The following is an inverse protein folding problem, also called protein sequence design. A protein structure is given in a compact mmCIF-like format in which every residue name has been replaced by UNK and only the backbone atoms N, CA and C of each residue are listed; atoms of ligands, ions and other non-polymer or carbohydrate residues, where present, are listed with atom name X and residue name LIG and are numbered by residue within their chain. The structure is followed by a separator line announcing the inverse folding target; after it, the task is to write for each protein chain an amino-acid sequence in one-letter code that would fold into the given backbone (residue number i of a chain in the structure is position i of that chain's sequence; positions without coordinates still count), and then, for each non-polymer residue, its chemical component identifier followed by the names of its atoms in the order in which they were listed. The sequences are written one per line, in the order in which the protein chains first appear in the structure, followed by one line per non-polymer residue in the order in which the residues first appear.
data_IF_202332338237
#
_entry.id   IF_202332338237
#
_cell.length_a   1.000
_cell.length_b   1.000
_cell.length_c   1.000
_cell.angle_alpha   90.00
_cell.angle_beta   90.00
_cell.angle_gamma   90.00
#
_symmetry.space_group_name_H-M   'P 1'
#
loop_
_entity.id
_entity.type
_entity.pdbx_description
1 polymer ?
#
# COMPACT_ATOMS: atom_id res chain seq x y z
N UNK A 1 19.87 0.40 -0.43
CA UNK A 1 20.60 -0.75 -1.30
C UNK A 1 20.56 -0.05 -3.04
N UNK A 2 19.32 -1.06 -3.34
CA UNK A 2 19.13 -0.69 -5.05
C UNK A 2 19.35 0.96 -5.34
N UNK A 3 19.08 1.93 -4.73
CA UNK A 3 19.15 3.45 -4.73
C UNK A 3 20.35 3.37 -4.98
N UNK A 4 21.08 3.13 -3.51
CA UNK A 4 22.57 3.33 -3.76
C UNK A 4 23.40 2.63 -5.28
N UNK A 5 23.04 1.65 -5.67
CA UNK A 5 23.59 1.06 -7.10
C UNK A 5 23.07 1.50 -7.99
N UNK A 6 22.07 2.16 -7.93
CA UNK A 6 22.01 2.90 -9.23
C UNK A 6 22.19 4.42 -9.27
N UNK A 7 22.67 5.02 -7.96
CA UNK A 7 23.80 5.97 -8.10
C UNK A 7 24.67 6.00 -8.57
N UNK A 8 25.48 5.02 -7.47
CA UNK A 8 26.80 4.18 -8.20
C UNK A 8 27.05 4.33 -10.15
N UNK A 9 25.90 3.40 -10.23
CA UNK A 9 25.79 3.03 -12.04
C UNK A 9 25.83 4.72 -12.14
N UNK A 10 25.24 5.98 -12.18
CA UNK A 10 25.02 6.89 -12.91
C UNK A 10 26.46 7.93 -12.06
N UNK A 11 27.14 7.84 -11.59
CA UNK A 11 28.36 7.79 -11.36
C UNK A 11 29.77 7.49 -11.77
N UNK A 12 29.86 6.51 -12.20
CA UNK A 12 30.42 5.53 -12.77
C UNK A 12 30.31 6.02 -14.40
N UNK A 13 29.03 5.92 -14.59
CA UNK A 13 28.79 6.35 -16.29
C UNK A 13 29.10 8.31 -16.71
N UNK A 14 29.35 8.73 -15.76
CA UNK A 14 29.59 10.33 -15.33
C UNK A 14 31.13 9.97 -16.16
N UNK A 15 31.74 9.08 -15.49
CA UNK A 15 33.24 8.96 -14.96
C UNK A 15 34.05 8.54 -16.45
N UNK A 16 33.12 7.45 -16.58
CA UNK A 16 33.71 6.26 -17.00
C UNK A 16 32.49 5.70 -18.47
N UNK A 17 32.41 6.40 -18.88
CA UNK A 17 31.21 6.46 -20.24
C UNK A 17 31.48 4.93 -20.87
N UNK A 18 32.55 4.53 -21.04
CA UNK A 18 32.62 2.98 -21.98
C UNK A 18 33.00 2.11 -21.21
N UNK A 19 32.70 2.00 -19.15
CA UNK A 19 32.41 1.41 -18.83
C UNK A 19 30.94 0.34 -18.97
N UNK A 20 30.45 -0.78 -19.10
CA UNK A 20 29.46 -1.33 -18.86
C UNK A 20 28.72 -1.00 -17.48
N UNK A 21 27.87 -0.57 -17.17
CA UNK A 21 26.97 -0.19 -16.12
C UNK A 21 26.46 -1.90 -15.63
N UNK A 22 26.37 -1.85 -14.11
CA UNK A 22 25.58 -3.18 -13.76
C UNK A 22 24.36 -2.91 -14.06
N UNK A 23 23.56 -3.92 -14.17
CA UNK A 23 22.18 -4.05 -14.79
C UNK A 23 21.47 -4.10 -13.28
N UNK A 24 20.68 -3.18 -13.23
CA UNK A 24 19.50 -3.12 -11.81
C UNK A 24 18.31 -3.66 -12.33
N UNK A 25 17.52 -4.21 -11.74
CA UNK A 25 16.08 -4.22 -12.35
C UNK A 25 15.31 -3.68 -10.86
N UNK A 26 14.56 -2.63 -11.45
CA UNK A 26 13.90 -1.63 -10.57
C UNK A 26 12.55 -2.14 -10.47
N UNK A 27 11.96 -3.52 -10.95
CA UNK A 27 10.80 -4.00 -10.88
C UNK A 27 11.19 -4.69 -9.33
N UNK A 28 9.86 -4.48 -8.53
CA UNK A 28 9.58 -4.86 -6.92
C UNK A 28 8.33 -5.39 -6.17
N UNK A 29 8.45 -6.31 -5.50
CA UNK A 29 7.30 -6.71 -4.63
C UNK A 29 7.16 -5.96 -3.60
N UNK A 30 6.25 -5.46 -3.30
CA UNK A 30 5.50 -5.01 -1.95
C UNK A 30 4.38 -5.92 -1.46
N UNK A 31 4.72 -6.65 -0.19
CA UNK A 31 3.70 -7.28 0.66
C UNK A 31 3.94 -6.91 1.76
N UNK A 32 1.95 -7.08 2.23
CA UNK A 32 2.13 -6.78 3.50
C UNK A 32 0.30 -6.74 3.72
N UNK A 33 -0.32 -6.60 4.68
CA UNK A 33 -1.55 -6.29 5.55
C UNK A 33 -1.76 -4.73 4.70
N UNK A 34 -2.94 -4.91 4.80
CA UNK A 34 -3.69 -3.08 4.12
C UNK A 34 -3.08 -2.16 4.88
N UNK A 35 -2.79 -1.01 4.76
CA UNK A 35 -2.82 0.20 5.65
C UNK A 35 -1.15 0.05 6.55
N UNK A 36 -0.31 -0.75 6.08
CA UNK A 36 0.40 -0.84 5.90
C UNK A 36 2.16 0.40 5.86
N UNK A 37 1.37 1.37 4.76
CA UNK A 37 2.45 2.33 3.99
C UNK A 37 2.42 1.75 2.59
N UNK A 38 2.55 0.55 1.93
CA UNK A 38 2.69 0.07 1.13
C UNK A 38 2.70 1.32 -0.74
N UNK A 39 1.68 1.86 -0.22
CA UNK A 39 1.64 3.37 -1.79
C UNK A 39 2.13 4.59 -1.04
N UNK A 40 2.45 4.67 0.23
CA UNK A 40 3.48 5.56 0.38
C UNK A 40 4.45 5.86 -0.01
N UNK A 41 4.83 3.94 0.65
CA UNK A 41 6.19 4.26 0.46
C UNK A 41 7.00 3.77 -1.21
N UNK A 42 5.45 3.54 -2.03
CA UNK A 42 5.62 3.69 -3.33
C UNK A 42 6.04 4.96 -4.07
N UNK A 43 5.36 5.74 -3.65
CA UNK A 43 5.36 7.38 -3.64
C UNK A 43 7.12 7.92 -3.29
N UNK A 44 7.29 7.49 -2.35
CA UNK A 44 8.74 7.85 -1.78
C UNK A 44 9.86 7.45 -3.06
N UNK A 45 9.50 5.79 -3.01
CA UNK A 45 10.60 4.86 -3.92
C UNK A 45 10.54 5.42 -5.34
N UNK A 46 9.43 6.00 -6.06
CA UNK A 46 9.98 6.59 -7.21
C UNK A 46 10.23 7.50 -7.61
N UNK A 47 10.22 8.86 -6.10
CA UNK A 47 10.94 9.85 -6.07
C UNK A 47 12.24 9.80 -5.55
N UNK A 48 12.76 8.76 -5.02
CA UNK A 48 14.13 8.31 -4.59
C UNK A 48 14.90 7.79 -6.07
N UNK A 49 14.21 6.75 -7.04
CA UNK A 49 14.33 6.29 -8.32
C UNK A 49 14.82 7.58 -9.41
N UNK A 50 14.40 8.07 -9.52
CA UNK A 50 14.20 9.71 -9.83
C UNK A 50 15.12 10.31 -9.66
N UNK A 51 15.74 10.71 -8.14
CA UNK A 51 17.36 11.49 -7.65
C UNK A 51 18.56 10.82 -7.89
N UNK A 52 17.93 9.59 -7.91
CA UNK A 52 19.32 8.46 -8.07
C UNK A 52 19.39 8.52 -10.11
N UNK A 53 19.07 8.87 -10.52
CA UNK A 53 18.96 8.65 -12.26
C UNK A 53 18.62 7.62 -12.47
N UNK A 54 17.48 6.76 -12.19
CA UNK A 54 17.36 5.65 -12.64
C UNK A 54 15.86 5.93 -13.53
N UNK A 55 15.03 6.47 -12.74
CA UNK A 55 13.57 7.04 -13.31
C UNK A 55 13.78 8.71 -14.45
N UNK A 56 13.32 8.95 -15.33
CA UNK A 56 13.28 10.20 -15.81
C UNK A 56 12.22 11.32 -15.14
N UNK A 57 11.43 11.20 -14.17
CA UNK A 57 10.35 11.61 -13.47
C UNK A 57 9.99 11.14 -12.15
N UNK A 58 10.08 9.78 -12.17
CA UNK A 58 9.45 9.42 -10.45
C UNK A 58 8.33 8.96 -10.48
N UNK A 59 7.16 9.67 -10.90
CA UNK A 59 5.73 9.79 -10.26
C UNK A 59 5.07 8.33 -10.01
N UNK A 60 4.15 8.08 -9.69
CA UNK A 60 3.50 6.93 -9.43
C UNK A 60 2.44 6.58 -10.57
N UNK A 61 2.04 5.83 -11.10
CA UNK A 61 0.81 5.23 -11.55
C UNK A 61 0.37 4.50 -11.13
N UNK A 62 -1.27 4.68 -10.43
CA UNK A 62 -1.42 3.54 -9.29
C UNK A 62 -2.61 2.42 -10.18
N UNK A 63 -2.34 1.02 -10.82
CA UNK A 63 -3.73 0.43 -10.99
C UNK A 63 -4.31 -0.37 -10.28
N UNK A 64 -5.12 -1.23 -10.42
CA UNK A 64 -6.08 -2.39 -10.00
C UNK A 64 -6.01 -3.23 -11.24
N UNK A 65 -6.81 -4.77 -10.92
CA UNK A 65 -7.27 -5.60 -11.80
C UNK A 65 -8.31 -4.48 -12.48
N UNK A 66 -9.67 -3.82 -11.95
CA UNK A 66 -10.21 -3.27 -12.82
C UNK A 66 -9.98 -2.37 -13.83
N UNK A 67 -8.65 -1.26 -13.54
CA UNK A 67 -8.00 -0.48 -14.46
C UNK A 67 -7.52 -1.16 -16.12
N UNK A 68 -7.66 -2.49 -15.76
CA UNK A 68 -7.01 -2.97 -17.68
C UNK A 68 -8.17 -3.88 -17.84
N UNK A 69 -9.53 -4.42 -17.04
CA UNK A 69 -10.48 -5.05 -17.61
C UNK A 69 -11.61 -4.07 -18.19
N UNK A 70 -11.76 -4.32 -19.71
CA UNK A 70 -12.88 -3.58 -20.11
C UNK A 70 -14.02 -4.06 -20.81
N UNK A 71 -14.91 -3.82 -21.09
CA UNK A 71 -16.20 -4.90 -21.52
C UNK A 71 -16.25 -5.49 -22.99
N UNK A 72 -15.08 -5.45 -23.66
CA UNK A 72 -14.82 -5.88 -24.93
C UNK A 72 -13.44 -6.84 -25.04
N UNK A 73 -13.35 -7.37 -25.79
CA UNK A 73 -11.97 -8.58 -26.12
C UNK A 73 -10.77 -7.23 -26.88
N UNK A 74 -9.65 -7.65 -26.25
CA UNK A 74 -9.22 -6.62 -26.27
C UNK A 74 -8.59 -5.22 -26.34
N UNK A 75 -9.72 -5.15 -24.79
CA UNK A 75 -8.93 -3.58 -24.20
C UNK A 75 -8.37 -3.85 -22.86
N UNK A 76 -8.28 -5.06 -22.33
CA UNK A 76 -6.95 -5.52 -21.65
C UNK A 76 -5.40 -5.01 -22.21
N UNK A 77 -5.48 -5.33 -23.31
CA UNK A 77 -3.98 -4.80 -24.24
C UNK A 77 -3.98 -2.73 -24.36
N UNK A 78 -5.08 -2.48 -25.21
CA UNK A 78 -5.10 -0.65 -25.00
C UNK A 78 -5.11 -0.45 -23.70
N UNK A 79 -5.59 -0.86 -22.82
CA UNK A 79 -5.94 -0.44 -21.09
C UNK A 79 -4.01 -0.77 -20.60
N UNK A 80 -3.42 -1.81 -20.83
CA UNK A 80 -2.31 -1.89 -20.56
C UNK A 80 -1.31 -1.11 -20.81
N UNK A 81 -1.74 -0.54 -22.39
CA UNK A 81 -0.60 0.08 -23.84
C UNK A 81 -0.91 1.93 -23.00
N UNK A 82 -2.31 1.86 -22.43
CA UNK A 82 -2.11 3.38 -21.58
C UNK A 82 -1.41 3.42 -20.28
N UNK A 83 -2.00 2.66 -19.80
CA UNK A 83 -1.36 2.69 -18.18
C UNK A 83 0.18 2.98 -18.09
N UNK A 84 0.89 1.81 -19.34
CA UNK A 84 2.09 2.13 -19.61
C UNK A 84 2.66 3.40 -19.63
N UNK A 85 1.94 3.77 -21.06
CA UNK A 85 2.67 5.27 -21.50
C UNK A 85 2.63 6.71 -20.26
N UNK A 86 0.92 6.07 -19.40
CA UNK A 86 0.94 7.44 -18.58
C UNK A 86 2.13 7.09 -16.94
N UNK A 87 2.82 5.75 -17.23
CA UNK A 87 3.68 5.68 -16.09
C UNK A 87 5.39 5.58 -16.28
N UNK A 88 5.09 6.13 -17.84
CA UNK A 88 6.34 6.51 -18.81
C UNK A 88 7.11 7.45 -17.95
N UNK A 89 8.68 7.06 -17.27
CA UNK A 89 9.99 7.59 -16.16
C UNK A 89 9.37 7.54 -15.23
N UNK A 90 8.71 6.90 -14.73
CA UNK A 90 7.94 6.73 -13.20
C UNK A 90 7.75 5.17 -12.76
N UNK A 91 6.87 4.92 -11.80
CA UNK A 91 6.64 3.84 -11.57
C UNK A 91 5.14 3.27 -11.76
N UNK A 92 4.77 2.03 -12.34
CA UNK A 92 3.79 1.55 -12.17
C UNK A 92 3.03 0.35 -11.15
N UNK A 93 2.43 1.42 -10.44
CA UNK A 93 1.74 0.48 -9.20
C UNK A 93 0.93 -0.89 -9.36
N UNK A 94 0.90 -2.12 -9.49
CA UNK A 94 -0.60 -2.43 -9.31
C UNK A 94 -0.99 -3.14 -8.18
N UNK A 95 -1.90 -2.41 -7.36
CA UNK A 95 -2.13 -2.74 -6.66
C UNK A 95 -2.97 -4.18 -6.07
N UNK A 96 -2.89 -4.66 -5.56
CA UNK A 96 -3.86 -6.33 -5.46
C UNK A 96 -3.81 -7.20 -6.82
N UNK A 97 -2.25 -7.15 -6.32
CA UNK A 97 -2.03 -8.06 -8.17
C UNK A 97 -2.07 -9.45 -8.15
N UNK A 98 -2.45 -9.83 -6.56
CA UNK A 98 -2.65 -11.42 -6.66
C UNK A 98 -4.11 -11.52 -7.55
N UNK A 99 -5.12 -10.44 -7.35
CA UNK A 99 -6.33 -10.39 -7.98
C UNK A 99 -6.22 -11.08 -9.74
N UNK A 100 -4.68 -10.82 -9.96
CA UNK A 100 -4.67 -11.23 -11.86
C UNK A 100 -4.02 -12.94 -11.91
N UNK A 101 -4.38 -13.53 -10.56
CA UNK A 101 -4.24 -14.73 -10.34
C UNK A 101 -5.29 -16.06 -11.13
N UNK A 102 -5.56 -15.82 -12.32
CA UNK A 102 -7.21 -16.24 -13.13
C UNK A 102 -7.06 -17.75 -12.55
N UNK A 103 -8.68 -17.53 -11.83
CA UNK A 103 -8.99 -19.02 -11.91
C UNK A 103 -9.36 -19.87 -12.60
N UNK A 104 -10.03 -19.89 -13.89
CA UNK A 104 -10.10 -19.85 -15.02
C UNK A 104 -9.57 -19.83 -16.55
N UNK A 105 -9.32 -20.93 -17.49
CA UNK A 105 -8.73 -20.74 -18.54
C UNK A 105 -8.57 -19.09 -19.61
N UNK A 106 -9.98 -18.86 -19.47
CA UNK A 106 -10.77 -17.32 -19.80
C UNK A 106 -10.81 -16.23 -18.97
N UNK A 107 -9.89 -16.04 -17.67
CA UNK A 107 -9.48 -15.15 -16.78
C UNK A 107 -8.97 -13.88 -17.70
N UNK A 108 -9.61 -12.72 -17.75
CA UNK A 108 -8.64 -11.49 -18.18
C UNK A 108 -7.76 -11.40 -17.44
N UNK A 109 -6.97 -12.03 -15.89
CA UNK A 109 -5.99 -11.64 -14.98
C UNK A 109 -4.71 -12.42 -16.13
N UNK A 110 -5.29 -13.69 -16.69
CA UNK A 110 -4.10 -14.28 -17.31
C UNK A 110 -3.58 -13.55 -18.41
N UNK A 111 -4.40 -12.90 -19.25
CA UNK A 111 -3.89 -12.25 -20.68
C UNK A 111 -3.09 -10.84 -20.20
N UNK A 112 -3.88 -10.10 -18.73
CA UNK A 112 -2.81 -9.03 -18.32
C UNK A 112 -1.38 -9.56 -17.69
N UNK A 113 -1.15 -10.87 -17.16
CA UNK A 113 -0.21 -11.15 -16.76
C UNK A 113 0.49 -11.93 -18.02
N UNK A 114 0.01 -12.08 -18.74
CA UNK A 114 1.17 -11.96 -20.08
C UNK A 114 1.67 -10.87 -20.86
N UNK A 115 0.94 -9.79 -21.04
CA UNK A 115 0.96 -8.42 -21.45
C UNK A 115 2.09 -7.54 -20.74
N UNK A 116 1.98 -7.81 -18.98
CA UNK A 116 3.07 -7.72 -18.20
C UNK A 116 3.91 -8.40 -18.61
N UNK A 117 4.35 -9.53 -18.72
CA UNK A 117 5.48 -9.97 -19.27
C UNK A 117 6.08 -9.86 -20.25
N UNK A 118 5.31 -9.63 -21.10
CA UNK A 118 6.38 -8.90 -22.50
C UNK A 118 6.39 -7.47 -22.47
N UNK A 119 5.72 -6.70 -21.62
CA UNK A 119 6.34 -5.14 -21.06
C UNK A 119 7.73 -5.51 -20.17
N UNK A 120 7.73 -6.23 -19.55
CA UNK A 120 9.22 -6.78 -18.25
C UNK A 120 10.39 -7.32 -19.46
N UNK A 121 9.87 -8.02 -20.51
CA UNK A 121 10.68 -8.45 -21.29
C UNK A 121 11.22 -7.14 -22.52
N UNK A 122 10.91 -6.19 -22.90
CA UNK A 122 11.33 -5.29 -23.52
C UNK A 122 12.27 -4.02 -23.24
N UNK A 123 13.43 -4.43 -23.33
CA UNK A 123 14.65 -3.50 -23.07
C UNK A 123 14.46 -2.06 -23.05
N UNK A 124 13.85 -1.67 -24.09
CA UNK A 124 12.98 -0.07 -24.56
C UNK A 124 12.48 0.16 -23.63
N UNK A 125 11.67 -0.64 -22.80
CA UNK A 125 10.95 0.10 -21.61
C UNK A 125 11.86 0.26 -20.19
N UNK A 126 13.27 0.71 -20.21
CA UNK A 126 13.70 0.91 -19.23
C UNK A 126 13.24 2.52 -18.43
N UNK A 127 12.72 2.75 -19.03
CA UNK A 127 12.83 3.96 -17.99
C UNK A 127 10.96 4.41 -17.34
N UNK A 128 10.87 2.69 -16.75
CA UNK A 128 9.71 2.22 -15.66
C UNK A 128 10.30 1.78 -14.68
N UNK A 129 9.62 1.69 -13.57
CA UNK A 129 9.52 0.72 -12.41
C UNK A 129 8.40 -0.02 -12.32
N UNK A 130 8.34 -1.12 -12.29
CA UNK A 130 6.79 -2.01 -12.17
C UNK A 130 6.80 -2.30 -10.36
N UNK A 131 5.99 -2.29 -9.80
CA UNK A 131 5.87 -2.44 -8.48
C UNK A 131 3.99 -3.27 -8.29
N UNK A 132 4.69 -4.62 -7.98
CA UNK A 132 3.32 -5.44 -7.87
C UNK A 132 3.18 -5.78 -5.72
N UNK A 133 1.91 -5.52 -5.84
CA UNK A 133 1.34 -4.78 -4.34
C UNK A 133 0.51 -5.91 -3.93
N UNK A 134 0.53 -6.24 -2.48
CA UNK A 134 -1.00 -7.52 -2.09
C UNK A 134 -0.07 -7.71 -0.89
N UNK A 135 -1.21 -9.00 -0.41
CA UNK A 135 -1.16 -9.58 0.82
C UNK A 135 -0.25 -10.76 -0.01
N UNK A 136 0.89 -11.38 1.23
CA UNK A 136 2.07 -11.79 0.92
C UNK A 136 1.84 -13.75 0.37
N UNK A 137 0.89 -14.22 0.83
CA UNK A 137 0.68 -15.41 0.56
C UNK A 137 -0.06 -15.44 -0.62
N UNK A 138 -1.35 -14.79 -0.92
CA UNK A 138 -2.07 -14.61 -2.06
C UNK A 138 -0.82 -14.16 -3.63
N UNK A 139 -0.12 -13.35 -2.97
CA UNK A 139 1.07 -13.38 -4.38
C UNK A 139 1.76 -13.92 -4.34
N UNK A 140 2.55 -14.86 -3.04
CA UNK A 140 3.41 -16.18 -3.41
C UNK A 140 2.59 -16.46 -4.63
N UNK A 141 1.25 -17.61 -4.20
CA UNK A 141 0.10 -18.22 -5.35
C UNK A 141 0.38 -17.60 -6.68
N UNK A 142 0.25 -16.18 -6.64
CA UNK A 142 0.27 -15.58 -7.95
C UNK A 142 1.92 -15.95 -8.52
N UNK A 143 3.18 -15.86 -8.27
CA UNK A 143 3.97 -16.00 -8.35
C UNK A 143 4.73 -17.43 -8.80
N UNK A 144 4.00 -18.16 -8.19
CA UNK A 144 4.37 -19.57 -8.18
C UNK A 144 3.54 -20.59 -9.52
N UNK A 145 2.04 -19.83 -9.27
CA UNK A 145 1.66 -20.02 -10.47
C UNK A 145 2.28 -19.64 -12.33
N UNK A 146 3.11 -18.49 -12.02
CA UNK A 146 3.71 -17.79 -13.05
C UNK A 146 5.35 -17.45 -12.59
N UNK A 147 5.94 -18.95 -12.87
CA UNK A 147 7.65 -18.88 -12.27
C UNK A 147 8.44 -17.73 -13.17
N UNK A 148 7.52 -16.99 -14.53
CA UNK A 148 8.40 -16.10 -15.00
C UNK A 148 8.62 -14.73 -14.52
N UNK A 149 7.75 -14.44 -13.93
CA UNK A 149 6.99 -13.24 -12.90
C UNK A 149 8.19 -13.23 -11.89
N UNK A 150 8.04 -14.48 -11.15
CA UNK A 150 9.36 -14.39 -10.47
C UNK A 150 10.34 -14.11 -10.68
N UNK A 151 11.12 -14.44 -11.59
CA UNK A 151 12.37 -14.10 -12.13
C UNK A 151 12.53 -12.21 -12.93
N UNK A 152 11.25 -12.07 -12.75
CA UNK A 152 11.53 -10.19 -13.07
C UNK A 152 11.55 -8.97 -12.00
N UNK A 153 10.78 -10.43 -10.60
CA UNK A 153 10.60 -9.19 -9.48
C UNK A 153 11.71 -9.68 -8.34
N UNK A 154 13.40 -9.33 -8.79
CA UNK A 154 14.12 -9.47 -7.79
C UNK A 154 14.14 -9.02 -6.45
N UNK A 155 13.15 -7.53 -6.30
CA UNK A 155 13.79 -6.68 -5.47
C UNK A 155 11.95 -7.04 -4.43
N UNK A 156 11.96 -7.47 -3.52
CA UNK A 156 11.23 -8.40 -2.12
C UNK A 156 10.91 -7.19 -0.61
N UNK A 157 10.17 -6.59 -0.57
CA UNK A 157 9.76 -5.79 0.40
C UNK A 157 8.58 -6.33 1.08
N UNK A 158 9.02 -6.34 2.53
CA UNK A 158 8.04 -7.08 3.17
C UNK A 158 7.51 -5.71 4.13
N UNK A 159 6.26 -5.53 4.50
CA UNK A 159 6.06 -4.45 5.06
C UNK A 159 5.34 -4.90 6.71
N UNK A 160 5.53 -5.25 7.67
CA UNK A 160 5.26 -5.78 8.60
C UNK A 160 4.24 -4.70 9.29
N UNK A 161 2.98 -5.40 10.55
CA UNK A 161 2.18 -4.79 10.85
C UNK A 161 2.89 -3.49 11.83
N UNK A 162 2.08 -2.69 11.88
CA UNK A 162 2.41 -1.59 13.09
C UNK A 162 2.34 -2.19 14.38
N UNK A 163 3.19 -1.74 15.03
CA UNK A 163 3.23 -1.99 16.67
C UNK A 163 2.10 -1.61 17.18
N UNK A 164 1.34 -1.59 18.43
CA UNK A 164 0.66 -0.48 18.96
C UNK A 164 1.37 0.80 19.24
N UNK A 165 2.66 1.25 19.61
CA UNK A 165 3.55 2.22 19.65
C UNK A 165 3.22 3.37 18.31
N UNK A 166 3.60 2.36 17.48
CA UNK A 166 3.54 2.85 16.14
C UNK A 166 2.31 3.14 15.29
N UNK A 167 0.90 2.64 15.48
CA UNK A 167 -0.42 3.02 15.58
C UNK A 167 -0.98 3.97 16.63
N UNK A 168 -0.62 4.26 17.60
CA UNK A 168 0.03 5.74 18.69
C UNK A 168 0.13 6.79 18.51
N UNK A 169 1.43 6.73 17.06
CA UNK A 169 1.79 7.66 17.11
C UNK A 169 1.42 8.27 15.91
N UNK A 170 1.29 6.88 14.73
CA UNK A 170 0.12 7.83 13.55
C UNK A 170 -1.14 8.46 14.45
N UNK A 171 -1.80 7.60 15.14
CA UNK A 171 -3.02 8.32 15.56
C UNK A 171 -2.33 9.97 16.01
N UNK A 172 -1.22 10.36 16.76
CA UNK A 172 -0.89 11.50 17.23
C UNK A 172 -0.88 12.49 16.09
N UNK A 173 -0.57 12.21 14.97
CA UNK A 173 -0.36 12.95 13.36
C UNK A 173 -1.26 13.36 13.65
N UNK A 174 -1.94 11.89 12.85
CA UNK A 174 -3.49 12.45 12.24
C UNK A 174 -4.29 13.60 13.01
N UNK A 175 -4.42 13.19 14.37
CA UNK A 175 -5.21 14.58 15.25
C UNK A 175 -4.59 16.12 14.75
N UNK A 176 -2.98 15.51 15.27
CA UNK A 176 -2.08 17.24 14.80
C UNK A 176 -2.53 17.94 13.61
N UNK A 177 -2.74 17.31 12.38
CA UNK A 177 -2.87 17.50 11.33
C UNK A 177 -4.49 18.74 11.36
N UNK A 178 -5.27 18.20 11.70
CA UNK A 178 -6.96 18.58 11.95
C UNK A 178 -6.45 19.37 13.47
N UNK A 179 -5.65 19.45 14.55
CA UNK A 179 -5.28 20.49 15.16
C UNK A 179 -6.23 19.96 16.46
N UNK A 180 -6.75 18.75 16.77
CA UNK A 180 -7.34 18.19 17.54
C UNK A 180 -6.51 17.95 18.83
N UNK A 181 -7.02 17.60 20.20
CA UNK A 181 -6.10 17.23 21.17
C UNK A 181 -7.45 16.17 22.01
N UNK A 182 -6.54 15.13 22.09
CA UNK A 182 -6.88 14.66 23.33
C UNK A 182 -7.77 14.65 25.13
N UNK A 183 -7.81 14.65 25.66
CA UNK A 183 -8.02 14.97 27.06
C UNK A 183 -7.17 13.80 27.29
N UNK A 184 -6.09 14.02 29.00
CA UNK A 184 -5.43 12.90 29.66
C UNK A 184 -6.22 11.66 29.15
N UNK A 185 -7.24 11.70 30.42
CA UNK A 185 -8.65 10.47 30.22
C UNK A 185 -8.90 10.12 29.12
N UNK A 186 -9.00 10.80 27.95
CA UNK A 186 -9.58 10.14 26.99
C UNK A 186 -8.18 9.40 26.09
N UNK A 187 -7.44 9.97 26.34
CA UNK A 187 -6.10 9.29 25.26
C UNK A 187 -6.00 7.91 25.97
N UNK A 188 -5.96 7.99 27.09
CA UNK A 188 -5.64 6.80 27.94
C UNK A 188 -6.93 5.51 27.78
N UNK A 189 -7.97 6.10 27.76
CA UNK A 189 -9.12 5.02 27.00
C UNK A 189 -8.99 4.45 25.64
N UNK A 190 -8.92 5.72 24.72
CA UNK A 190 -7.95 5.63 23.47
C UNK A 190 -6.67 4.66 23.41
N UNK A 191 -5.93 4.57 24.37
CA UNK A 191 -5.05 3.60 24.05
C UNK A 191 -5.41 2.09 24.28
N UNK A 192 -5.86 2.22 25.40
CA UNK A 192 -6.73 0.35 26.37
C UNK A 192 -7.16 -0.04 24.96
N UNK A 193 -8.24 0.90 24.76
CA UNK A 193 -8.79 0.41 23.12
C UNK A 193 -8.12 0.02 21.73
N UNK A 194 -6.89 0.94 21.81
CA UNK A 194 -6.31 -0.28 20.95
C UNK A 194 -5.57 -0.99 20.93
N UNK A 195 -4.55 -1.26 22.19
CA UNK A 195 -4.11 -2.50 22.99
C UNK A 195 -4.84 -3.79 23.00
N UNK A 196 -6.19 -3.20 23.45
CA UNK A 196 -7.12 -4.37 23.24
C UNK A 196 -7.21 -5.00 22.17
N UNK A 197 -7.74 -4.12 20.97
CA UNK A 197 -8.41 -4.39 19.32
C UNK A 197 -6.96 -4.86 18.93
N UNK A 198 -5.65 -4.38 19.25
CA UNK A 198 -4.49 -5.14 18.83
C UNK A 198 -4.20 -6.48 19.30
N UNK A 199 -4.41 -7.02 20.47
CA UNK A 199 -4.32 -7.95 21.10
C UNK A 199 -5.45 -9.26 20.36
N UNK A 200 -6.32 -8.69 19.97
CA UNK A 200 -7.51 -9.58 19.20
C UNK A 200 -7.73 -9.85 17.76
N UNK A 201 -6.91 -8.82 17.08
CA UNK A 201 -6.34 -8.90 15.82
C UNK A 201 -6.62 -10.37 15.00
N UNK A 202 -7.00 -10.13 14.07
CA UNK A 202 -6.96 -11.21 13.15
C UNK A 202 -5.71 -10.64 12.12
N UNK A 203 -4.33 -11.35 11.97
CA UNK A 203 -3.12 -11.22 11.68
C UNK A 203 -3.00 -11.31 10.18
N UNK A 204 -4.19 -11.42 9.17
CA UNK A 204 -4.14 -12.11 7.52
C UNK A 204 -4.69 -10.67 7.64
N UNK A 205 -5.93 -10.57 7.90
CA UNK A 205 -6.49 -9.05 7.38
C UNK A 205 -6.36 -8.11 8.37
N UNK A 206 -5.41 -7.71 9.52
CA UNK A 206 -5.12 -6.66 10.26
C UNK A 206 -5.16 -4.86 9.56
N UNK A 207 -5.95 -3.93 9.41
CA UNK A 207 -6.13 -2.71 8.78
C UNK A 207 -5.29 -1.73 8.73
N UNK A 208 -4.40 -1.88 10.12
CA UNK A 208 -3.24 -1.21 10.33
C UNK A 208 -3.68 0.60 10.41
N UNK A 209 -3.16 1.28 9.65
CA UNK A 209 -3.25 2.90 9.40
C UNK A 209 -4.98 2.98 9.25
N UNK A 210 -5.09 2.19 8.02
CA UNK A 210 -6.84 1.95 7.33
C UNK A 210 -7.91 1.93 9.27
N UNK A 211 -7.24 1.35 9.74
CA UNK A 211 -8.00 0.75 10.69
C UNK A 211 -8.15 2.01 11.94
N UNK A 212 -6.70 2.56 12.08
CA UNK A 212 -6.54 4.13 12.90
C UNK A 212 -7.48 5.35 12.61
N UNK A 213 -7.12 5.27 11.03
CA UNK A 213 -7.97 6.22 10.15
C UNK A 213 -9.91 5.96 10.62
N UNK A 214 -10.38 4.42 10.34
CA UNK A 214 -12.19 4.68 10.71
C UNK A 214 -12.16 5.08 12.23
N UNK A 215 -11.25 4.24 13.43
CA UNK A 215 -11.66 4.81 14.60
C UNK A 215 -11.49 6.36 14.53
N UNK A 216 -10.95 7.11 14.26
CA UNK A 216 -10.76 8.76 14.20
C UNK A 216 -11.84 9.32 13.83
N UNK A 217 -12.17 8.88 12.16
CA UNK A 217 -13.52 8.99 11.82
C UNK A 217 -14.86 8.56 12.60
N UNK A 218 -14.85 8.05 13.26
CA UNK A 218 -15.82 7.72 14.00
C UNK A 218 -15.67 8.13 15.54
N UNK A 219 -14.70 9.15 15.99
CA UNK A 219 -14.72 9.83 17.34
C UNK A 219 -15.00 11.13 16.70
N UNK A 220 -14.62 11.47 15.90
CA UNK A 220 -15.06 12.59 14.82
C UNK A 220 -16.60 13.21 14.82
N UNK A 221 -17.33 12.48 14.20
CA UNK A 221 -18.56 12.15 14.11
C UNK A 221 -18.93 12.09 15.83
N UNK A 222 -19.05 11.10 16.80
CA UNK A 222 -19.42 11.90 18.13
C UNK A 222 -18.96 13.00 18.57
N UNK A 223 -17.48 13.26 18.41
CA UNK A 223 -17.11 14.57 19.29
C UNK A 223 -17.97 15.42 18.60
N UNK A 224 -18.48 15.87 17.23
CA UNK A 224 -19.17 16.79 16.38
C UNK A 224 -20.43 17.00 16.92
N UNK A 225 -21.54 15.65 17.23
CA UNK A 225 -22.56 15.27 17.11
C UNK A 225 -22.70 15.99 19.23
N UNK A 226 -21.81 15.61 19.69
CA UNK A 226 -21.76 16.02 21.08
C UNK A 226 -21.64 18.03 21.18
N UNK A 227 -20.30 18.14 20.69
CA UNK A 227 -20.48 19.30 20.11
C UNK A 227 -21.57 20.44 19.86
N UNK A 228 -22.29 19.93 19.09
CA UNK A 228 -23.86 20.02 18.94
C UNK A 228 -24.63 20.45 19.43
N UNK A 229 -24.63 19.04 20.31
CA UNK A 229 -26.03 19.03 21.35
C UNK A 229 -25.30 19.97 22.35
N UNK A 230 -24.37 19.69 22.86
CA UNK A 230 -23.47 20.85 23.95
C UNK A 230 -22.28 21.74 24.09
N UNK A 231 -22.93 22.65 23.04
CA UNK A 231 -21.89 23.82 23.06
C UNK A 231 -20.79 24.05 23.99
N UNK A 232 -19.51 23.74 23.44
CA UNK A 232 -18.30 24.14 24.67
C UNK A 232 -18.86 25.55 24.67
N UNK A 233 -18.67 26.00 26.19
CA UNK A 233 -18.16 27.69 27.01
C UNK A 233 -16.95 28.56 26.07
N UNK A 234 -15.90 27.58 25.64
CA UNK A 234 -14.71 28.18 25.23
C UNK A 234 -14.46 27.86 24.25
N UNK A 235 -13.71 28.06 23.28
CA UNK A 235 -13.55 28.11 21.75
C UNK A 235 -12.52 26.87 21.58
N UNK A 236 -11.61 27.12 22.63
CA UNK A 236 -10.57 25.72 22.41
C UNK A 236 -11.14 24.25 22.59
N UNK A 237 -12.34 24.13 23.59
CA UNK A 237 -12.68 23.06 23.88
C UNK A 237 -13.88 22.21 22.72
N UNK A 238 -13.77 23.08 21.62
CA UNK A 238 -14.23 22.67 20.00
C UNK A 238 -13.42 22.01 19.41
N UNK A 239 -11.88 21.50 19.97
CA UNK A 239 -11.15 20.96 19.54
C UNK A 239 -10.51 19.61 20.67
N UNK A 240 -11.31 19.32 21.67
CA UNK A 240 -10.55 18.91 22.34
C UNK A 240 -11.54 17.33 22.66
N UNK A 241 -11.33 16.27 22.26
CA UNK A 241 -11.53 15.44 22.38
C UNK A 241 -12.11 14.47 23.37
N UNK A 242 -12.84 14.25 24.57
CA UNK A 242 -13.38 14.09 25.51
C UNK A 242 -13.73 12.36 25.25
N UNK A 243 -13.28 11.33 26.85
CA UNK A 243 -13.13 10.16 26.82
C UNK A 243 -15.16 9.29 26.42
N UNK A 244 -15.96 10.36 26.79
CA UNK A 244 -17.37 10.33 25.91
C UNK A 244 -17.11 10.23 23.91
N UNK A 245 -16.02 10.74 23.59
CA UNK A 245 -15.96 11.10 22.39
C UNK A 245 -15.45 9.29 21.78
N UNK A 246 -15.15 8.78 22.09
CA UNK A 246 -14.35 7.39 22.18
C UNK A 246 -15.45 6.25 22.27
N UNK A 247 -15.34 5.87 21.43
CA UNK A 247 -16.17 4.39 20.58
C UNK A 247 -15.98 2.93 20.96
N UNK A 248 -16.55 2.85 21.33
CA UNK A 248 -15.72 0.83 21.91
C UNK A 248 -15.77 0.29 20.08
N UNK A 249 -15.02 0.05 20.11
CA UNK A 249 -14.62 -1.01 18.91
C UNK A 249 -15.19 -2.46 18.78
N UNK A 250 -16.24 -2.40 18.00
CA UNK A 250 -16.95 -3.69 17.61
C UNK A 250 -15.91 -4.89 17.17
N UNK A 251 -15.34 -5.54 18.26
CA UNK A 251 -14.72 -7.02 18.51
C UNK A 251 -15.32 -7.86 17.23
N UNK A 252 -14.93 -8.24 16.24
CA UNK A 252 -14.96 -9.17 15.44
C UNK A 252 -15.42 -10.73 16.15
N UNK A 253 -16.65 -11.24 16.78
CA UNK A 253 -16.86 -12.77 17.37
C UNK A 253 -16.06 -13.22 16.75
N UNK A 254 -15.24 -14.34 17.52
CA UNK A 254 -14.55 -15.11 16.89
C UNK A 254 -15.52 -16.20 16.03
N UNK A 255 -15.46 -16.47 15.03
CA UNK A 255 -16.40 -17.61 14.34
C UNK A 255 -15.91 -18.61 14.87
N UNK A 256 -16.51 -19.75 15.56
CA UNK A 256 -16.28 -20.87 15.99
C UNK A 256 -16.01 -21.24 14.75
N UNK A 257 -15.02 -22.06 14.04
CA UNK A 257 -14.55 -23.03 13.25
C UNK A 257 -15.77 -24.11 14.32
N UNK A 258 -16.50 -24.25 13.59
CA UNK A 258 -17.42 -25.72 13.81
C UNK A 258 -16.90 -26.54 12.76
N UNK A 259 -15.99 -27.25 13.66
CA UNK A 259 -15.09 -28.47 12.81
C UNK A 259 -16.31 -29.20 12.66
N UNK A 260 -16.33 -30.05 11.60
CA UNK A 260 -17.20 -31.18 11.04
C UNK A 260 -15.94 -32.18 11.41
N UNK A 261 -16.33 -32.99 12.39
CA UNK A 261 -15.29 -33.75 12.32
C UNK A 261 -16.27 -35.45 11.52
N UNK A 262 -15.42 -35.45 10.51
CA UNK A 262 -15.64 -36.88 9.83
C UNK A 262 -14.70 -37.32 9.63
#
# INVERSE_FOLDING_TARGET
ELVALTAYNRMLHEQFPELKQHRVSLHSLFLGNPGTGKTTVCKIFGALLHEAGALSKGHVVICDRGTFIGTLWGDEERAMKQVVEMAQGGVLMIDEAYLLNGKNENDPGKIIVQLLMNLLADESQRDIAVVLCGYKEPMNELLETNPGLLSRFPNRFEFADFSVDELLEITSRRIEEYSYRFTVKAWQKYTDMIALAFSARDTETWGNARFIANQLERIYIQHATRCVKQPPKNHNDLLLITPEDIVPIEMPRRKNRIGFGV
#
